data_IF_405411691548
#
_entry.id   IF_405411691548
#
_cell.length_a   1.000
_cell.length_b   1.000
_cell.length_c   1.000
_cell.angle_alpha   90.00
_cell.angle_beta   90.00
_cell.angle_gamma   90.00
#
_symmetry.space_group_name_H-M   'P 1'
#
loop_
_entity.id
_entity.type
_entity.pdbx_description
1 polymer ?
#
# COMPACT_ATOMS: atom_id res chain seq x y z
N UNK A 1 14.67 -16.55 5.38
CA UNK A 1 13.38 -15.96 4.05
C UNK A 1 14.66 -14.91 3.62
N UNK A 2 15.12 -14.93 2.42
CA UNK A 2 15.73 -13.70 2.03
C UNK A 2 14.47 -12.40 1.92
N UNK A 3 15.79 -11.29 2.27
CA UNK A 3 15.23 -10.14 2.38
C UNK A 3 15.15 -9.37 0.37
N UNK A 4 13.77 -9.25 0.25
CA UNK A 4 13.24 -8.52 -1.12
C UNK A 4 13.09 -7.15 -1.46
N UNK A 5 14.42 -6.77 -1.70
CA UNK A 5 14.41 -5.19 -2.12
C UNK A 5 14.06 -5.16 -3.18
N UNK A 6 14.68 -5.57 -4.12
CA UNK A 6 14.26 -5.26 -5.45
C UNK A 6 13.62 -6.15 -6.27
N UNK A 7 12.84 -6.17 -7.31
CA UNK A 7 11.96 -7.11 -7.59
C UNK A 7 12.54 -7.82 -8.75
N UNK A 8 12.25 -9.20 -9.27
CA UNK A 8 13.05 -9.92 -10.16
C UNK A 8 12.12 -9.66 -11.68
N UNK A 9 11.77 -8.62 -11.91
CA UNK A 9 10.66 -8.62 -12.82
C UNK A 9 11.07 -7.10 -13.98
N UNK A 10 11.51 -7.31 -15.18
CA UNK A 10 11.70 -6.18 -16.20
C UNK A 10 10.43 -5.33 -16.34
N UNK A 11 10.85 -4.13 -16.21
CA UNK A 11 10.03 -3.05 -16.95
C UNK A 11 9.00 -2.63 -15.41
N UNK A 12 9.30 -2.12 -14.43
CA UNK A 12 8.41 -1.73 -13.47
C UNK A 12 8.35 -0.15 -14.38
N UNK A 13 6.66 0.03 -14.20
CA UNK A 13 6.29 1.23 -14.68
C UNK A 13 6.81 2.68 -13.65
N UNK A 14 6.38 2.08 -12.28
CA UNK A 14 7.24 3.02 -11.35
C UNK A 14 7.61 2.15 -10.35
N UNK A 15 8.78 2.84 -9.33
CA UNK A 15 9.12 2.43 -8.02
C UNK A 15 9.11 2.94 -7.14
N UNK A 16 8.24 2.70 -6.07
CA UNK A 16 7.72 3.28 -5.24
C UNK A 16 8.62 3.04 -4.26
N UNK A 17 8.42 3.84 -2.55
CA UNK A 17 9.34 3.15 -1.64
C UNK A 17 9.10 1.74 -1.29
N UNK A 18 7.91 1.43 -1.24
CA UNK A 18 7.89 0.15 -0.54
C UNK A 18 7.24 -0.93 -1.21
N UNK A 19 6.43 -0.54 -2.58
CA UNK A 19 5.51 -1.30 -3.76
C UNK A 19 6.31 -1.13 -5.02
N UNK A 20 6.46 -2.02 -6.33
CA UNK A 20 6.95 -1.64 -7.67
C UNK A 20 5.69 -2.05 -8.33
N UNK A 21 5.06 -1.60 -9.71
CA UNK A 21 4.70 -1.20 -10.03
C UNK A 21 4.42 -2.07 -11.44
N UNK A 22 3.79 -3.05 -12.17
CA UNK A 22 3.58 -3.74 -13.71
C UNK A 22 2.81 -3.21 -13.53
N UNK A 23 2.26 -2.92 -15.28
CA UNK A 23 1.79 -2.79 -16.09
C UNK A 23 1.55 -4.03 -17.49
N UNK A 24 -0.24 -4.88 -17.34
CA UNK A 24 -0.39 -5.83 -18.53
C UNK A 24 -1.66 -5.95 -18.62
N UNK A 25 -1.97 -5.70 -19.70
CA UNK A 25 -3.20 -5.52 -20.33
C UNK A 25 -4.04 -3.81 -20.11
N UNK A 26 -4.95 -4.50 -19.28
CA UNK A 26 -6.34 -3.53 -18.67
C UNK A 26 -5.72 -3.40 -16.62
N UNK A 27 -4.80 -4.02 -16.58
CA UNK A 27 -4.80 -4.57 -15.25
C UNK A 27 -3.28 -3.72 -14.91
N UNK A 28 -2.63 -3.72 -13.48
CA UNK A 28 -1.53 -3.64 -12.54
C UNK A 28 -1.04 -4.98 -11.47
N UNK A 29 0.44 -5.53 -12.00
CA UNK A 29 0.78 -6.51 -10.77
C UNK A 29 1.25 -5.48 -9.63
N UNK A 30 0.85 -5.21 -8.79
CA UNK A 30 1.36 -4.38 -7.38
C UNK A 30 1.91 -5.34 -6.35
N UNK A 31 3.71 -5.16 -6.99
CA UNK A 31 4.24 -6.08 -5.91
C UNK A 31 5.00 -5.24 -4.26
N UNK A 32 4.52 -5.76 -3.37
CA UNK A 32 4.92 -5.38 -1.78
C UNK A 32 6.46 -5.53 -1.83
N UNK A 33 7.17 -4.71 -1.58
CA UNK A 33 8.74 -5.38 -1.06
C UNK A 33 8.91 -5.37 0.03
N UNK A 34 10.37 -5.88 0.32
CA UNK A 34 10.58 -5.99 1.93
C UNK A 34 11.33 -4.30 2.33
N UNK A 35 11.54 -3.58 1.06
CA UNK A 35 11.82 -2.38 1.77
C UNK A 35 10.51 -1.75 2.81
N UNK A 36 11.06 -0.49 3.73
CA UNK A 36 10.44 0.28 4.63
C UNK A 36 11.43 1.90 4.55
N UNK A 37 10.65 2.60 4.77
CA UNK A 37 10.95 3.94 4.70
C UNK A 37 10.20 4.90 5.75
N UNK A 38 11.09 5.79 6.44
CA UNK A 38 10.90 6.78 7.56
C UNK A 38 10.89 7.98 7.02
N UNK A 39 10.16 8.72 7.65
CA UNK A 39 10.82 10.39 7.29
C UNK A 39 10.97 10.74 5.98
N UNK A 40 10.35 9.65 4.49
CA UNK A 40 10.53 9.61 3.36
C UNK A 40 11.82 9.56 2.66
N UNK A 41 12.54 8.30 3.45
CA UNK A 41 14.04 8.00 2.70
C UNK A 41 13.31 6.33 3.03
N UNK A 42 13.68 5.59 1.95
CA UNK A 42 13.85 4.61 2.11
C UNK A 42 15.09 4.03 2.72
N UNK A 43 15.21 2.98 4.09
CA UNK A 43 16.17 2.56 4.99
C UNK A 43 17.19 1.74 3.71
N UNK A 44 18.32 1.53 4.18
CA UNK A 44 19.58 0.62 3.59
C UNK A 44 18.95 -0.63 3.38
N UNK A 45 18.34 -1.72 4.83
CA UNK A 45 17.99 -2.66 5.29
C UNK A 45 16.18 -2.77 5.01
N UNK A 46 15.87 -3.84 4.20
CA UNK A 46 14.51 -4.35 4.72
C UNK A 46 14.02 -5.06 5.98
N UNK A 47 12.93 -5.58 6.14
CA UNK A 47 12.08 -6.37 7.41
C UNK A 47 11.74 -7.12 6.56
N UNK A 48 12.35 -8.62 6.44
CA UNK A 48 12.02 -10.10 5.41
C UNK A 48 10.72 -10.15 6.43
N UNK A 49 10.09 -10.49 5.16
CA UNK A 49 8.54 -10.99 4.81
C UNK A 49 7.48 -9.53 5.22
N UNK A 50 7.93 -8.44 5.20
CA UNK A 50 6.99 -7.40 5.46
C UNK A 50 5.91 -6.95 4.13
N UNK A 51 6.50 -7.17 2.74
CA UNK A 51 5.50 -7.28 1.32
C UNK A 51 4.37 -8.00 1.81
N UNK A 52 5.17 -9.25 2.03
CA UNK A 52 3.67 -10.45 1.99
C UNK A 52 2.94 -10.35 3.53
N UNK A 53 3.11 -10.07 4.14
CA UNK A 53 2.04 -9.37 5.65
C UNK A 53 1.35 -8.41 4.83
N UNK A 54 2.03 -7.28 4.33
CA UNK A 54 1.27 -6.03 4.11
C UNK A 54 0.24 -6.12 3.37
N UNK A 55 0.68 -7.08 2.35
CA UNK A 55 -0.44 -7.21 0.76
C UNK A 55 -1.17 -8.35 1.21
N UNK A 56 -1.28 -9.45 2.42
CA UNK A 56 -2.64 -10.01 2.79
C UNK A 56 -3.53 -9.19 3.88
N UNK A 57 -2.78 -8.29 4.75
CA UNK A 57 -3.82 -7.28 5.34
C UNK A 57 -4.39 -6.39 4.23
N UNK A 58 -4.00 -5.91 3.37
CA UNK A 58 -4.73 -5.41 2.32
C UNK A 58 -5.64 -6.07 1.22
N UNK A 59 -5.34 -7.43 1.24
CA UNK A 59 -6.66 -8.51 0.49
C UNK A 59 -7.94 -8.41 1.37
N UNK A 60 -7.20 -8.72 2.97
CA UNK A 60 -8.48 -8.63 3.69
C UNK A 60 -9.08 -7.68 3.99
N UNK A 61 -8.36 -6.11 4.12
CA UNK A 61 -9.74 -4.97 4.21
C UNK A 61 -9.98 -4.96 2.82
N UNK A 62 -9.90 -5.30 1.71
CA UNK A 62 -10.24 -5.03 0.15
C UNK A 62 -11.67 -6.07 0.20
N UNK A 63 -11.41 -7.62 0.66
CA UNK A 63 -12.71 -8.31 1.14
C UNK A 63 -13.76 -7.75 1.88
N UNK A 64 -13.09 -7.18 3.19
CA UNK A 64 -14.04 -6.91 4.37
C UNK A 64 -14.94 -5.31 4.20
N UNK A 65 -14.41 -4.98 2.80
CA UNK A 65 -15.00 -3.53 2.56
C UNK A 65 -15.96 -3.73 1.32
N UNK A 66 -15.80 -4.68 0.48
CA UNK A 66 -16.16 -4.87 -0.85
C UNK A 66 -17.43 -4.26 -1.07
N UNK A 67 -18.62 -4.42 0.41
CA UNK A 67 -19.73 -4.39 0.04
C UNK A 67 -20.27 -2.69 0.92
N UNK A 68 -19.16 -1.56 0.71
CA UNK A 68 -19.44 -0.40 1.16
C UNK A 68 -18.76 0.30 0.16
N UNK A 69 -17.52 0.04 -0.59
CA UNK A 69 -17.88 1.22 -1.95
C UNK A 69 -16.57 0.43 -2.71
N UNK A 70 -16.83 0.58 -3.96
CA UNK A 70 -16.03 -0.40 -5.06
C UNK A 70 -14.51 -0.05 -5.16
N UNK A 71 -13.77 -1.13 -5.29
CA UNK A 71 -12.43 -1.03 -4.79
C UNK A 71 -11.68 -1.75 -6.21
N UNK A 72 -10.33 -1.20 -6.32
CA UNK A 72 -9.80 -1.81 -7.93
C UNK A 72 -9.22 -2.98 -7.45
N UNK A 73 -9.42 -3.91 -6.17
CA UNK A 73 -8.40 -5.15 -6.10
C UNK A 73 -9.48 -6.24 -6.70
N UNK A 74 -9.00 -7.13 -7.50
CA UNK A 74 -8.95 -8.58 -8.32
C UNK A 74 -8.54 -9.49 -7.50
N UNK A 75 -7.60 -9.59 -7.15
CA UNK A 75 -7.33 -11.07 -6.31
C UNK A 75 -5.13 -11.17 -6.23
N UNK A 76 -5.06 -11.58 -4.78
CA UNK A 76 -3.74 -12.11 -4.66
C UNK A 76 -3.56 -12.85 -5.91
N UNK A 77 -1.98 -12.32 -6.34
CA UNK A 77 -1.64 -13.61 -7.30
C UNK A 77 -0.71 -14.61 -6.83
N UNK A 78 -1.48 -15.56 -7.37
CA UNK A 78 -0.63 -17.01 -7.15
C UNK A 78 0.05 -17.84 -7.82
N UNK A 79 0.04 -17.33 -9.38
CA UNK A 79 0.48 -17.85 -10.24
C UNK A 79 0.35 -18.86 -10.93
N UNK A 80 -1.40 -19.02 -10.81
CA UNK A 80 -1.98 -19.98 -11.23
C UNK A 80 -2.34 -18.88 -12.55
N UNK A 81 -2.95 -19.94 -13.74
CA UNK A 81 -3.47 -19.55 -15.11
C UNK A 81 -4.30 -18.35 -15.09
N UNK A 82 -5.16 -18.28 -13.58
CA UNK A 82 -6.04 -17.09 -13.60
C UNK A 82 -5.76 -15.74 -13.32
N UNK A 83 -4.24 -15.70 -13.05
CA UNK A 83 -3.42 -14.60 -12.85
C UNK A 83 -3.57 -14.06 -14.26
N UNK A 84 -3.60 -14.52 -15.32
CA UNK A 84 -3.24 -13.85 -16.75
C UNK A 84 -2.41 -13.20 -16.94
N UNK A 85 -0.99 -13.48 -16.20
CA UNK A 85 0.13 -12.78 -16.43
C UNK A 85 0.93 -12.32 -17.75
N UNK A 86 1.56 -12.22 -18.38
CA UNK A 86 1.85 -12.87 -19.62
C UNK A 86 3.36 -13.25 -19.40
N UNK A 87 3.75 -13.61 -18.15
CA UNK A 87 4.79 -14.24 -17.84
C UNK A 87 4.69 -15.41 -16.37
N UNK A 88 5.54 -16.39 -16.27
CA UNK A 88 5.23 -17.01 -14.99
C UNK A 88 6.26 -16.12 -13.85
N UNK A 89 5.00 -15.96 -12.93
CA UNK A 89 5.35 -15.11 -11.76
C UNK A 89 6.22 -16.18 -10.53
N UNK A 90 7.41 -15.73 -10.72
CA UNK A 90 8.65 -15.64 -9.32
C UNK A 90 8.33 -15.87 -8.24
N UNK A 91 8.39 -17.73 -7.63
CA UNK A 91 8.20 -18.08 -6.32
C UNK A 91 7.91 -16.50 -5.46
N UNK A 92 9.01 -16.36 -5.25
CA UNK A 92 8.81 -14.95 -4.31
C UNK A 92 8.47 -14.27 -4.07
N UNK A 93 7.83 -13.76 -4.96
CA UNK A 93 6.43 -12.54 -5.78
C UNK A 93 4.96 -13.83 -5.10
N UNK A 94 5.14 -14.70 -5.04
CA UNK A 94 3.40 -15.25 -4.67
C UNK A 94 3.55 -14.46 -2.94
N UNK A 95 1.79 -14.15 -2.90
CA UNK A 95 1.53 -13.79 -1.69
C UNK A 95 2.08 -12.52 -0.72
N UNK A 96 2.79 -11.89 -1.75
CA UNK A 96 3.00 -10.44 -1.59
C UNK A 96 2.59 -9.47 -3.25
N UNK A 97 2.33 -10.34 -4.09
CA UNK A 97 1.68 -9.30 -5.62
C UNK A 97 0.75 -9.16 -5.28
N UNK A 98 -0.14 -8.28 -5.66
CA UNK A 98 -1.63 -8.33 -5.99
C UNK A 98 -2.51 -7.72 -7.34
N UNK A 99 -3.25 -8.31 -7.82
CA UNK A 99 -3.56 -7.65 -9.20
C UNK A 99 -4.99 -7.22 -8.77
N UNK A 100 -4.75 -5.68 -9.55
CA UNK A 100 -5.96 -4.46 -9.87
C UNK A 100 -6.14 -3.97 -11.24
N UNK A 101 -7.54 -3.55 -11.17
CA UNK A 101 -7.78 -2.70 -12.15
C UNK A 101 -7.03 -1.10 -12.13
N UNK A 102 -6.68 -1.08 -13.65
CA UNK A 102 -5.99 0.98 -13.30
C UNK A 102 -7.32 1.95 -13.05
N UNK A 103 -6.77 2.48 -12.10
CA UNK A 103 -8.01 3.63 -11.68
C UNK A 103 -7.23 5.08 -12.18
N UNK A 104 -7.83 6.07 -12.19
CA UNK A 104 -7.63 7.49 -12.11
C UNK A 104 -7.44 7.87 -11.04
N UNK A 105 -6.59 8.57 -10.36
CA UNK A 105 -6.16 8.99 -8.90
C UNK A 105 -6.84 10.07 -8.87
N UNK A 106 -7.43 10.15 -7.65
CA UNK A 106 -8.21 11.66 -7.37
C UNK A 106 -6.91 11.80 -6.29
N UNK A 107 -6.23 13.28 -6.88
CA UNK A 107 -4.91 13.26 -6.32
C UNK A 107 -5.58 14.29 -4.86
N UNK A 108 -5.81 13.85 -3.58
CA UNK A 108 -5.65 14.07 -2.26
C UNK A 108 -5.35 12.42 -1.64
N UNK A 109 -4.81 12.92 -0.61
CA UNK A 109 -4.92 11.69 0.40
C UNK A 109 -5.73 12.11 1.62
N UNK A 110 -7.09 10.66 1.24
CA UNK A 110 -8.10 10.62 2.41
C UNK A 110 -7.94 10.27 3.90
N UNK A 111 -7.45 10.73 4.83
CA UNK A 111 -7.18 10.47 6.01
C UNK A 111 -8.22 10.85 7.06
N UNK A 112 -8.90 9.74 7.22
CA UNK A 112 -9.52 9.56 9.00
C UNK A 112 -8.80 9.45 10.16
N UNK A 113 -9.31 9.88 11.18
CA UNK A 113 -8.76 10.43 12.81
C UNK A 113 -9.39 9.86 13.71
N UNK A 114 -9.68 8.86 14.30
CA UNK A 114 -9.96 8.67 15.37
C UNK A 114 -9.38 8.77 16.89
N UNK A 115 -8.16 8.92 16.73
CA UNK A 115 -7.80 9.49 18.11
C UNK A 115 -6.54 10.76 17.43
N UNK A 116 -6.04 11.29 18.47
CA UNK A 116 -5.26 12.68 18.35
C UNK A 116 -3.61 12.72 18.55
N UNK A 117 -2.79 11.80 17.14
CA UNK A 117 -1.46 11.74 17.31
C UNK A 117 -1.09 12.26 15.88
N UNK A 118 0.85 12.85 15.78
CA UNK A 118 1.41 13.03 15.23
C UNK A 118 1.23 14.32 14.39
N UNK A 119 0.85 14.71 13.12
CA UNK A 119 0.39 15.95 12.82
C UNK A 119 -0.99 16.60 13.05
N UNK A 120 -2.21 15.92 13.09
CA UNK A 120 -3.26 16.69 13.78
C UNK A 120 -2.82 17.44 15.42
N UNK A 121 -2.11 16.40 16.14
CA UNK A 121 -1.53 16.55 17.79
C UNK A 121 -1.22 17.92 17.51
N UNK A 122 -0.37 17.89 17.12
CA UNK A 122 1.00 19.07 16.90
C UNK A 122 0.40 20.66 16.20
N UNK A 123 -1.06 20.61 15.31
CA UNK A 123 -1.42 21.39 15.00
C UNK A 123 -2.53 21.76 16.15
N UNK A 124 -3.41 21.14 16.56
CA UNK A 124 -4.11 21.31 17.61
C UNK A 124 -3.29 21.75 18.70
N UNK A 125 -2.27 21.84 19.38
CA UNK A 125 -1.63 22.22 20.11
C UNK A 125 -1.36 23.89 19.78
N UNK A 126 -0.87 23.86 18.74
CA UNK A 126 -1.02 25.26 18.63
C UNK A 126 -1.97 26.11 18.09
N UNK A 127 -3.08 25.59 17.25
CA UNK A 127 -3.94 26.48 17.28
C UNK A 127 -5.75 26.11 18.01
N UNK A 128 -5.47 25.13 18.86
CA UNK A 128 -6.87 24.38 19.03
C UNK A 128 -7.49 23.96 18.05
N UNK A 129 -6.66 23.28 16.50
CA UNK A 129 -7.80 23.12 15.34
C UNK A 129 -7.37 22.14 14.42
N UNK A 130 -8.05 21.18 13.62
CA UNK A 130 -7.36 19.90 12.90
C UNK A 130 -7.79 20.46 11.48
N UNK A 131 -6.81 20.46 10.49
CA UNK A 131 -6.80 20.87 9.23
C UNK A 131 -7.48 22.09 8.74
N UNK A 132 -7.27 22.99 9.82
CA UNK A 132 -7.92 24.64 9.77
C UNK A 132 -9.47 24.26 10.73
N UNK A 133 -9.84 22.89 11.06
CA UNK A 133 -11.38 22.94 11.78
C UNK A 133 -10.74 23.26 13.55
N UNK A 134 -11.97 23.99 14.14
CA UNK A 134 -11.55 24.40 15.28
C UNK A 134 -11.95 22.68 15.68
N UNK A 135 -11.54 22.35 17.13
CA UNK A 135 -11.86 21.52 17.85
C UNK A 135 -12.15 21.70 19.56
N UNK A 136 -13.13 21.12 20.30
CA UNK A 136 -13.05 21.11 21.72
C UNK A 136 -11.60 20.99 22.38
N UNK A 137 -11.75 22.22 23.89
CA UNK A 137 -10.66 22.36 24.32
C UNK A 137 -10.56 21.03 25.39
N UNK A 138 -9.29 20.53 25.85
CA UNK A 138 -9.05 19.44 26.86
C UNK A 138 -9.00 18.48 25.94
N UNK A 139 -8.87 17.81 24.57
CA UNK A 139 -8.24 16.72 24.13
C UNK A 139 -7.05 16.67 24.52
N UNK A 140 -6.18 15.20 24.70
CA UNK A 140 -5.60 15.15 24.87
C UNK A 140 -4.50 13.65 24.04
N UNK A 141 -3.60 13.51 23.56
CA UNK A 141 -2.84 12.55 22.88
C UNK A 141 -3.30 11.27 23.50
#
# INVERSE_FOLDING_TARGET
MSVLLQTPLPNAIHQGKVRDLYEFGDRLLIVATDRISAFDVVLPNGVPGKGAVLTQISAFWFDRTSAVVPNHYLRLADGSADDDLPFTLPEELIGRSTIVRKAELVPVECIVRGYMAGSAWAEYQESGTVCGQALPSGIQE
#
